data_IF_585350140284
#
_entry.id   IF_585350140284
#
_cell.length_a   1.000
_cell.length_b   1.000
_cell.length_c   1.000
_cell.angle_alpha   90.00
_cell.angle_beta   90.00
_cell.angle_gamma   90.00
#
_symmetry.space_group_name_H-M   'P 1'
#
loop_
_entity.id
_entity.type
_entity.pdbx_description
1 polymer ?
#
# COMPACT_ATOMS: atom_id res chain seq x y z
N UNK A 1 -6.43 -1.06 5.53
CA UNK A 1 -5.17 -2.06 4.25
C UNK A 1 -4.78 -0.51 3.68
N UNK A 2 -3.41 -0.15 4.54
CA UNK A 2 -2.59 1.06 4.14
C UNK A 2 -1.28 0.74 3.06
N UNK A 3 -0.96 -0.19 3.57
CA UNK A 3 0.26 -0.47 2.85
C UNK A 3 0.71 0.16 1.59
N UNK A 4 1.86 -0.13 0.86
CA UNK A 4 2.22 0.29 -0.82
C UNK A 4 3.85 0.52 -0.54
N UNK A 5 4.24 1.18 -1.41
CA UNK A 5 5.78 1.81 -1.85
C UNK A 5 5.45 3.31 -0.75
N UNK A 6 6.99 3.55 0.09
CA UNK A 6 6.56 4.80 0.92
C UNK A 6 8.02 5.08 1.58
N UNK A 7 7.50 5.87 2.57
CA UNK A 7 8.79 6.73 3.44
C UNK A 7 8.39 6.54 5.03
N UNK A 8 8.57 5.78 5.95
CA UNK A 8 7.87 6.24 7.11
C UNK A 8 9.28 6.22 7.84
N UNK A 9 8.85 7.61 8.44
CA UNK A 9 9.81 7.92 9.42
C UNK A 9 10.54 6.68 11.27
N UNK A 10 9.40 5.98 11.06
CA UNK A 10 9.52 4.68 11.83
C UNK A 10 10.53 3.71 11.50
N UNK A 11 10.32 3.68 9.68
CA UNK A 11 11.33 2.35 9.68
C UNK A 11 12.67 2.14 10.51
N UNK A 12 12.84 0.87 10.84
CA UNK A 12 13.85 0.88 11.59
C UNK A 12 15.17 0.97 10.95
N UNK A 13 15.55 0.21 9.71
CA UNK A 13 16.63 -0.20 9.25
C UNK A 13 16.28 1.29 7.78
N UNK A 14 16.56 2.28 7.82
CA UNK A 14 16.34 3.14 6.81
C UNK A 14 17.64 3.30 5.77
N UNK A 15 17.12 2.87 4.61
CA UNK A 15 17.26 3.01 3.26
C UNK A 15 17.14 4.34 2.46
N UNK A 16 18.63 4.39 1.12
CA UNK A 16 17.71 5.71 0.17
C UNK A 16 16.09 4.86 -0.74
N UNK A 17 16.30 3.98 -1.39
CA UNK A 17 14.98 3.98 -1.87
C UNK A 17 13.66 3.66 -0.93
N UNK A 18 12.89 4.15 -1.45
CA UNK A 18 11.67 3.51 -0.28
C UNK A 18 11.34 2.40 -0.12
N UNK A 19 10.75 1.70 0.51
CA UNK A 19 10.05 0.41 0.67
C UNK A 19 8.61 0.05 0.68
N UNK A 20 8.80 -1.42 0.37
CA UNK A 20 7.16 -1.81 0.34
C UNK A 20 6.30 -2.42 1.31
N UNK A 21 5.34 -2.19 1.71
CA UNK A 21 5.09 -2.46 3.29
C UNK A 21 3.85 -2.97 2.63
N UNK A 22 3.23 -4.10 3.59
CA UNK A 22 2.12 -4.62 3.98
C UNK A 22 1.06 -4.07 5.38
N UNK A 23 1.33 -2.86 5.55
CA UNK A 23 0.78 -2.13 6.64
C UNK A 23 -0.90 -2.36 6.79
N UNK A 24 -1.57 -2.94 7.83
CA UNK A 24 -2.88 -2.83 8.38
C UNK A 24 -3.78 -2.26 9.78
N UNK A 25 -4.32 -1.57 10.19
CA UNK A 25 -4.62 -1.20 10.78
C UNK A 25 -6.33 -2.33 11.90
N UNK A 26 -6.23 -3.34 11.51
CA UNK A 26 -7.14 -4.34 11.67
C UNK A 26 -8.54 -3.74 12.57
N UNK A 27 -8.02 -2.59 13.67
CA UNK A 27 -9.09 -2.29 14.78
C UNK A 27 -9.04 -0.94 15.17
N UNK A 28 -9.06 -0.22 14.54
CA UNK A 28 -9.03 1.07 14.99
C UNK A 28 -7.87 1.71 14.95
N UNK A 29 -6.53 1.37 14.81
CA UNK A 29 -5.54 1.94 15.21
C UNK A 29 -5.13 0.98 16.81
N UNK A 30 -5.68 0.61 17.36
CA UNK A 30 -5.51 -0.12 18.73
C UNK A 30 -4.59 -1.47 18.23
N UNK A 31 -4.27 -2.06 17.53
CA UNK A 31 -2.94 -2.32 16.55
C UNK A 31 -2.64 -2.12 15.04
N UNK A 32 -1.83 -2.11 15.09
CA UNK A 32 -0.89 -2.10 13.93
C UNK A 32 -0.29 -3.86 13.47
N UNK A 33 -0.37 -3.63 12.11
CA UNK A 33 0.04 -5.14 11.56
C UNK A 33 1.42 -4.57 10.20
N UNK A 34 2.51 -5.20 10.34
CA UNK A 34 3.15 -4.22 8.95
C UNK A 34 3.88 -5.39 7.89
N UNK A 35 4.31 -6.39 8.98
CA UNK A 35 4.30 -7.82 8.42
C UNK A 35 3.66 -9.19 8.80
N UNK A 36 4.31 -10.16 8.11
CA UNK A 36 3.94 -11.42 9.32
C UNK A 36 4.71 -11.58 10.23
N UNK A 37 3.95 -11.69 11.15
CA UNK A 37 4.01 -11.46 12.96
C UNK A 37 4.58 -10.01 13.48
N UNK A 38 4.24 -9.26 12.56
CA UNK A 38 5.17 -7.52 13.31
C UNK A 38 4.32 -6.59 12.82
N UNK A 39 4.34 -5.31 14.04
CA UNK A 39 3.80 -4.58 13.89
C UNK A 39 4.20 -3.63 13.24
N UNK A 40 3.76 -2.25 12.90
CA UNK A 40 4.35 -1.37 12.40
C UNK A 40 5.83 -1.22 12.74
N UNK A 41 6.47 0.05 12.13
CA UNK A 41 7.90 0.14 12.05
C UNK A 41 8.64 1.07 13.40
N UNK A 42 7.57 1.03 13.97
CA UNK A 42 8.29 1.36 15.64
C UNK A 42 8.96 0.77 16.47
N UNK A 43 8.55 -0.57 16.66
CA UNK A 43 8.96 -2.03 17.71
C UNK A 43 9.66 -3.00 16.46
N UNK A 44 10.94 -3.83 17.68
CA UNK A 44 11.23 -4.76 17.23
C UNK A 44 11.10 -6.10 17.94
N UNK A 45 9.85 -6.14 18.79
CA UNK A 45 9.18 -6.85 19.70
C UNK A 45 7.99 -7.34 18.11
N UNK A 46 7.93 -8.76 18.19
CA UNK A 46 6.77 -9.28 17.18
C UNK A 46 5.62 -9.56 18.09
N UNK A 47 4.61 -9.02 16.94
CA UNK A 47 3.33 -9.16 17.60
C UNK A 47 3.01 -10.86 18.98
N UNK A 48 1.92 -9.88 19.72
CA UNK A 48 2.08 -11.08 20.83
C UNK A 48 1.27 -12.20 20.19
N UNK A 49 1.51 -13.38 20.85
CA UNK A 49 0.80 -15.04 20.16
C UNK A 49 -0.45 -14.58 20.05
N UNK A 50 -1.36 -14.05 20.67
CA UNK A 50 -2.87 -14.24 20.41
C UNK A 50 -3.24 -12.78 19.11
N UNK A 51 -2.01 -12.44 19.00
CA UNK A 51 -2.79 -11.66 17.55
C UNK A 51 -2.18 -12.07 15.87
N UNK A 52 -3.20 -12.01 15.61
CA UNK A 52 -3.34 -12.40 14.12
C UNK A 52 -2.81 -11.36 12.70
N UNK A 53 -2.34 -11.53 12.26
CA UNK A 53 -1.94 -10.91 10.93
C UNK A 53 -1.47 -11.61 9.43
N UNK A 54 -0.47 -11.44 8.92
CA UNK A 54 -0.57 -12.09 8.05
C UNK A 54 0.09 -13.37 7.63
N UNK A 55 -0.54 -14.29 6.71
CA UNK A 55 -0.02 -15.64 6.33
C UNK A 55 0.68 -15.60 4.97
N UNK A 56 1.86 -15.99 5.09
CA UNK A 56 2.95 -15.63 4.03
C UNK A 56 2.58 -17.61 3.12
N UNK A 57 1.93 -17.12 1.72
CA UNK A 57 2.10 -18.16 0.63
C UNK A 57 3.15 -18.66 -0.14
N UNK A 58 4.21 -17.62 -0.61
CA UNK A 58 5.06 -17.92 -1.11
C UNK A 58 5.91 -18.28 -0.78
N UNK A 59 7.10 -19.22 -1.17
CA UNK A 59 8.16 -19.49 -0.93
C UNK A 59 9.68 -19.32 -1.14
N UNK A 60 9.28 -18.37 -2.04
CA UNK A 60 10.32 -17.88 -3.12
C UNK A 60 10.73 -16.15 -2.62
N UNK A 61 9.87 -15.50 -1.88
CA UNK A 61 10.17 -14.16 -1.22
C UNK A 61 10.01 -14.38 0.34
N UNK A 62 10.69 -13.74 0.97
CA UNK A 62 10.55 -13.74 2.39
C UNK A 62 10.40 -12.22 3.18
N UNK A 63 9.02 -11.63 3.29
CA UNK A 63 9.21 -10.50 4.08
C UNK A 63 9.49 -10.25 5.61
N UNK A 64 10.44 -9.42 5.04
CA UNK A 64 11.23 -8.94 6.23
C UNK A 64 10.39 -8.09 7.41
N UNK A 65 10.89 -8.03 8.83
CA UNK A 65 9.68 -7.04 9.62
C UNK A 65 9.94 -5.20 8.73
N UNK A 66 10.92 -4.95 8.44
CA UNK A 66 11.04 -3.66 8.45
C UNK A 66 10.49 -2.89 6.42
N UNK A 67 9.70 -3.92 5.82
CA UNK A 67 9.63 -3.80 4.83
C UNK A 67 10.03 -4.84 3.52
N UNK A 68 9.72 -4.86 2.63
CA UNK A 68 10.43 -4.97 1.48
C UNK A 68 11.32 -3.76 0.52
N UNK A 69 12.41 -4.20 0.16
CA UNK A 69 13.37 -3.35 -0.68
C UNK A 69 14.13 -3.52 -1.96
N UNK A 70 14.05 -2.61 -2.57
CA UNK A 70 14.60 -2.48 -3.79
C UNK A 70 16.37 -2.84 -4.25
N UNK A 71 16.36 -3.26 -5.38
CA UNK A 71 17.92 -3.70 -5.69
C UNK A 71 17.91 -2.06 -6.30
N UNK A 72 19.79 -1.71 -5.78
CA UNK A 72 19.90 -0.24 -5.86
C UNK A 72 19.64 0.76 -5.75
N UNK A 73 19.04 1.91 -7.11
CA UNK A 73 18.71 3.23 -6.34
C UNK A 73 17.49 3.14 -7.31
N UNK A 74 16.33 2.58 -7.70
CA UNK A 74 15.45 2.91 -8.82
C UNK A 74 15.06 4.28 -8.80
N UNK A 75 15.10 4.43 -10.11
CA UNK A 75 15.01 5.60 -10.82
C UNK A 75 13.71 5.71 -12.10
N UNK A 76 12.48 5.32 -11.46
CA UNK A 76 11.46 5.40 -12.63
C UNK A 76 10.77 3.92 -13.00
N UNK A 77 11.38 3.02 -12.41
CA UNK A 77 11.11 1.80 -12.44
C UNK A 77 9.54 1.77 -11.68
N UNK A 78 8.45 0.63 -12.22
CA UNK A 78 7.45 0.72 -11.71
C UNK A 78 7.13 -0.70 -10.81
N UNK A 79 6.56 -0.83 -9.75
CA UNK A 79 6.25 -2.13 -9.05
C UNK A 79 4.73 -2.63 -9.26
N UNK A 80 4.28 -3.38 -10.25
CA UNK A 80 3.36 -3.95 -10.02
C UNK A 80 2.31 -4.67 -8.99
N UNK A 81 1.50 -4.28 -8.37
CA UNK A 81 0.89 -4.96 -7.34
C UNK A 81 -0.72 -4.59 -7.41
N UNK A 82 -1.78 -5.56 -6.75
CA UNK A 82 -2.86 -5.96 -6.98
C UNK A 82 -2.92 -6.58 -5.12
N UNK A 83 -4.04 -6.01 -4.78
CA UNK A 83 -4.84 -6.72 -3.25
C UNK A 83 -6.26 -7.54 -3.71
N UNK A 84 -6.27 -8.98 -3.67
CA UNK A 84 -7.40 -9.43 -4.43
C UNK A 84 -8.15 -10.21 -3.09
N UNK A 85 -8.79 -9.88 -2.82
CA UNK A 85 -9.55 -11.48 -1.57
C UNK A 85 -9.48 -12.41 -2.03
N UNK A 86 -8.92 -14.02 -2.21
CA UNK A 86 -9.33 -14.98 -2.07
C UNK A 86 -9.81 -15.71 -1.08
N UNK A 87 -11.08 -16.92 -1.48
CA UNK A 87 -11.51 -17.83 -0.37
C UNK A 87 -10.24 -18.92 -0.19
N UNK A 88 -9.40 -18.43 0.67
CA UNK A 88 -7.98 -19.42 1.07
C UNK A 88 -8.62 -19.82 2.84
N UNK A 89 -9.55 -19.66 3.28
CA UNK A 89 -10.02 -20.21 4.40
C UNK A 89 -11.69 -20.29 4.51
N UNK A 90 -12.15 -20.86 5.64
CA UNK A 90 -13.89 -21.35 5.67
C UNK A 90 -14.42 -20.26 6.19
N UNK A 91 -15.14 -19.78 5.78
CA UNK A 91 -15.75 -18.53 6.78
C UNK A 91 -16.12 -19.43 8.43
N UNK A 92 -16.72 -18.91 9.22
CA UNK A 92 -17.30 -19.43 10.67
C UNK A 92 -17.75 -18.72 11.41
N UNK A 93 -18.59 -18.72 12.31
CA UNK A 93 -19.36 -18.65 12.97
C UNK A 93 -18.88 -18.03 14.64
N UNK A 94 -17.90 -18.95 15.37
CA UNK A 94 -17.44 -18.54 16.54
C UNK A 94 -15.87 -18.65 16.49
N UNK A 95 -15.16 -17.96 17.53
CA UNK A 95 -16.09 -16.74 18.42
C UNK A 95 -16.78 -15.63 18.01
N UNK A 96 -16.79 -15.29 16.67
CA UNK A 96 -17.89 -14.37 15.92
C UNK A 96 -18.18 -14.65 14.35
N UNK A 97 -18.58 -14.13 13.63
CA UNK A 97 -19.25 -14.42 12.40
C UNK A 97 -17.68 -13.67 11.93
N UNK A 98 -17.12 -14.82 11.09
CA UNK A 98 -15.75 -14.49 10.10
C UNK A 98 -15.92 -14.67 8.93
N UNK A 99 -15.86 -13.87 7.57
CA UNK A 99 -15.96 -14.08 6.56
C UNK A 99 -14.79 -15.00 5.73
N UNK A 100 -14.73 -15.23 4.14
CA UNK A 100 -14.38 -15.77 3.86
C UNK A 100 -13.16 -15.26 3.09
N UNK A 101 -12.89 -13.81 3.34
CA UNK A 101 -12.20 -12.48 2.18
C UNK A 101 -10.52 -13.12 3.10
N UNK A 102 -9.98 -13.46 2.46
CA UNK A 102 -8.56 -13.47 2.39
C UNK A 102 -7.88 -12.72 1.29
N UNK A 103 -7.87 -11.29 2.16
CA UNK A 103 -7.06 -10.31 1.42
C UNK A 103 -5.62 -10.60 0.99
N UNK A 104 -5.52 -11.27 -0.32
CA UNK A 104 -3.97 -11.53 -0.82
C UNK A 104 -3.42 -10.47 -1.74
N UNK A 105 -1.79 -10.00 -1.29
CA UNK A 105 -1.04 -9.40 -1.93
C UNK A 105 -0.52 -10.27 -2.99
N UNK A 106 -0.89 -9.89 -4.22
CA UNK A 106 0.20 -10.22 -5.82
C UNK A 106 0.96 -8.73 -5.92
N UNK A 107 2.05 -9.58 -6.22
CA UNK A 107 3.19 -8.69 -6.66
C UNK A 107 3.78 -8.93 -8.23
N UNK A 108 4.32 -7.83 -8.97
CA UNK A 108 4.93 -8.12 -10.76
C UNK A 108 6.05 -7.26 -10.88
N UNK A 109 6.80 -7.73 -10.54
CA UNK A 109 7.97 -6.95 -10.15
C UNK A 109 9.18 -8.04 -11.31
N UNK A 110 10.19 -7.87 -12.13
CA UNK A 110 11.05 -8.23 -13.03
C UNK A 110 11.26 -9.68 -12.37
N UNK A 111 11.64 -9.91 -10.95
CA UNK A 111 12.62 -11.12 -9.94
C UNK A 111 11.54 -11.76 -9.58
N UNK A 112 10.11 -11.20 -9.25
CA UNK A 112 8.89 -12.41 -8.82
C UNK A 112 7.46 -11.69 -9.56
N UNK A 113 6.84 -12.70 -9.62
CA UNK A 113 5.52 -12.58 -10.11
C UNK A 113 4.40 -13.40 -9.88
N UNK A 114 3.13 -13.30 -9.01
CA UNK A 114 2.40 -14.01 -8.04
C UNK A 114 2.11 -13.71 -6.83
N UNK A 115 1.17 -14.08 -6.19
CA UNK A 115 0.66 -14.45 -4.70
C UNK A 115 2.03 -14.33 -3.91
N UNK A 116 1.76 -13.10 -2.70
CA UNK A 116 3.22 -13.41 -1.51
C UNK A 116 2.23 -13.65 -0.33
N UNK A 117 1.26 -13.40 -0.52
CA UNK A 117 0.81 -13.55 1.48
C UNK A 117 -0.45 -12.82 1.43
N UNK A 118 -1.38 -13.51 2.57
CA UNK A 118 -2.25 -12.78 3.10
C UNK A 118 -3.23 -12.61 4.25
N UNK A 119 -4.38 -11.45 4.38
CA UNK A 119 -4.31 -11.30 6.07
C UNK A 119 -5.47 -12.41 6.08
N UNK A 120 -5.14 -12.70 7.43
CA UNK A 120 -6.05 -13.53 7.96
C UNK A 120 -7.56 -13.25 7.94
N UNK A 121 -8.67 -13.48 7.77
CA UNK A 121 -9.97 -13.21 7.72
C UNK A 121 -10.08 -12.62 9.13
N UNK A 122 -10.09 -13.34 10.43
CA UNK A 122 -9.93 -13.38 11.70
C UNK A 122 -9.17 -12.18 11.98
N UNK A 123 -8.21 -11.35 11.45
CA UNK A 123 -7.37 -9.81 12.03
C UNK A 123 -8.79 -9.01 11.92
N UNK A 124 -9.28 -9.25 10.54
CA UNK A 124 -10.68 -8.21 10.82
C UNK A 124 -11.93 -7.91 11.58
N UNK A 125 -12.40 -9.19 11.36
CA UNK A 125 -13.58 -9.94 12.64
C UNK A 125 -12.97 -9.67 13.61
N UNK A 126 -12.39 -9.58 14.50
CA UNK A 126 -11.77 -10.10 15.65
C UNK A 126 -12.25 -8.37 16.61
N UNK A 127 -12.43 -7.17 15.58
CA UNK A 127 -13.04 -6.15 16.35
C UNK A 127 -14.65 -6.44 16.59
N UNK A 128 -14.94 -7.00 15.63
CA UNK A 128 -16.36 -7.37 16.08
C UNK A 128 -16.89 -8.34 17.12
N UNK A 129 -15.75 -9.08 17.73
CA UNK A 129 -16.02 -10.00 18.88
C UNK A 129 -16.79 -9.23 20.27
N UNK A 130 -16.42 -7.93 20.30
CA UNK A 130 -16.71 -7.55 21.35
C UNK A 130 -17.84 -6.35 21.35
N UNK A 131 -17.94 -6.01 19.76
CA UNK A 131 -19.34 -5.58 18.93
C UNK A 131 -19.47 -5.70 17.72
N UNK A 132 -21.20 -7.06 18.55
CA UNK A 132 -21.79 -7.57 17.46
C UNK A 132 -22.39 -6.23 16.02
N UNK A 133 -22.45 -4.99 16.19
CA UNK A 133 -22.98 -4.43 14.86
C UNK A 133 -21.77 -4.59 13.76
N UNK A 134 -20.63 -4.95 14.39
CA UNK A 134 -19.52 -4.72 13.36
C UNK A 134 -20.01 -6.37 12.54
N UNK A 135 -20.53 -6.85 12.94
CA UNK A 135 -20.78 -8.32 12.45
C UNK A 135 -20.59 -8.20 10.81
N UNK A 136 -20.43 -8.64 9.99
CA UNK A 136 -20.26 -8.95 8.17
C UNK A 136 -19.58 -6.96 8.25
N UNK A 137 -19.35 -6.36 8.92
CA UNK A 137 -19.02 -4.60 7.75
C UNK A 137 -17.55 -5.07 7.93
N UNK A 138 -16.79 -5.38 8.31
CA UNK A 138 -15.07 -5.59 7.86
C UNK A 138 -14.82 -6.24 6.70
N UNK A 139 -13.33 -6.16 6.48
CA UNK A 139 -12.70 -6.61 5.34
C UNK A 139 -13.10 -8.14 5.62
N UNK A 140 -12.65 -9.37 5.93
CA UNK A 140 -13.09 -10.37 6.06
C UNK A 140 -14.68 -10.90 5.20
N UNK A 141 -15.68 -10.19 5.19
CA UNK A 141 -16.75 -10.05 4.59
C UNK A 141 -17.63 -8.97 3.75
N UNK A 142 -17.16 -7.58 4.06
CA UNK A 142 -18.09 -7.45 2.98
C UNK A 142 -17.23 -6.33 1.87
N UNK A 143 -17.45 -6.77 0.11
CA UNK A 143 -17.24 -6.10 -0.44
C UNK A 143 -16.94 -4.58 -0.26
N UNK A 144 -15.54 -4.01 -0.89
CA UNK A 144 -14.93 -2.57 -1.07
C UNK A 144 -16.33 -2.00 -1.89
N UNK A 145 -16.74 -0.62 -1.32
CA UNK A 145 -17.69 0.23 -1.63
C UNK A 145 -17.12 1.83 -1.86
N UNK A 146 -16.92 1.97 -2.95
CA UNK A 146 -17.00 3.94 -3.33
C UNK A 146 -15.75 4.05 -4.14
N UNK A 147 -15.06 4.99 -3.91
CA UNK A 147 -13.76 5.29 -4.69
C UNK A 147 -12.73 5.36 -3.64
N UNK A 148 -11.92 4.92 -4.56
CA UNK A 148 -10.53 4.19 -4.21
C UNK A 148 -9.35 5.57 -4.16
N UNK A 149 -8.70 6.04 -3.24
CA UNK A 149 -7.91 6.72 -2.80
C UNK A 149 -6.28 5.93 -2.64
N UNK A 150 -5.58 6.35 -4.32
CA UNK A 150 -4.18 6.05 -4.10
C UNK A 150 -2.95 7.31 -3.92
N UNK A 151 -1.90 6.92 -3.26
CA UNK A 151 -0.79 7.82 -3.14
C UNK A 151 -0.10 6.80 -2.59
N UNK A 152 1.32 7.52 -3.28
CA UNK A 152 2.60 7.15 -2.66
C UNK A 152 2.89 8.18 -1.53
N UNK A 153 2.90 7.52 -0.72
CA UNK A 153 3.22 8.12 1.36
C UNK A 153 4.20 8.23 1.27
N UNK A 154 5.00 9.83 2.04
CA UNK A 154 5.85 10.65 2.14
C UNK A 154 5.36 10.77 3.88
N UNK A 155 4.92 9.87 4.48
CA UNK A 155 4.58 10.00 6.01
C UNK A 155 4.85 10.97 6.86
N UNK A 156 6.54 10.92 7.17
CA UNK A 156 7.20 11.96 7.85
C UNK A 156 8.71 11.94 7.30
N UNK A 157 8.83 13.85 7.06
CA UNK A 157 10.39 14.23 6.68
C UNK A 157 11.27 14.27 7.83
N UNK A 158 12.21 13.80 8.12
CA UNK A 158 13.21 14.33 8.90
C UNK A 158 13.58 16.42 8.08
N UNK A 159 14.18 16.74 9.77
CA UNK A 159 14.19 18.04 9.34
C UNK A 159 15.81 18.56 10.29
N UNK A 160 16.29 19.71 9.80
CA UNK A 160 17.67 19.95 10.30
C UNK A 160 16.33 21.68 11.43
N UNK A 161 16.91 21.88 12.02
CA UNK A 161 16.37 23.32 12.65
C UNK A 161 17.32 23.91 13.47
N UNK A 162 17.53 25.25 13.03
CA UNK A 162 17.87 26.27 13.69
C UNK A 162 17.18 27.62 14.20
N UNK A 163 17.76 27.80 14.94
CA UNK A 163 16.85 29.14 15.58
C UNK A 163 18.17 30.19 15.74
N UNK A 164 17.64 31.07 15.67
CA UNK A 164 18.42 32.34 15.35
C UNK A 164 18.34 33.12 16.67
N UNK A 165 19.55 33.93 16.67
CA UNK A 165 20.01 34.61 18.02
C UNK A 165 18.38 35.89 18.53
N UNK A 166 17.73 36.06 17.27
CA UNK A 166 16.67 36.69 17.24
C UNK A 166 15.10 36.29 17.38
N UNK A 167 15.72 34.74 17.31
CA UNK A 167 14.58 33.81 18.24
C UNK A 167 13.62 33.53 16.99
N UNK A 168 14.21 33.67 15.60
CA UNK A 168 13.61 33.04 13.97
C UNK A 168 14.00 31.86 14.14
N UNK A 169 13.20 31.02 13.62
CA UNK A 169 13.18 29.47 13.35
C UNK A 169 13.36 29.09 11.83
N UNK A 170 14.77 28.74 11.10
CA UNK A 170 14.39 28.27 10.03
C UNK A 170 14.87 26.60 9.95
N UNK A 171 13.81 26.01 8.75
CA UNK A 171 13.98 24.79 8.77
C UNK A 171 14.39 24.05 7.54
N UNK A 172 14.71 22.96 7.51
CA UNK A 172 15.29 22.29 6.14
C UNK A 172 15.01 20.80 6.04
N UNK A 173 14.54 20.72 5.21
CA UNK A 173 14.20 18.86 4.86
C UNK A 173 15.19 18.19 4.13
N UNK A 174 15.25 17.05 3.56
CA UNK A 174 15.84 16.19 2.66
C UNK A 174 15.16 16.73 1.46
N UNK A 175 15.85 16.65 0.22
CA UNK A 175 15.52 17.18 -1.15
C UNK A 175 14.66 15.70 -1.50
N UNK A 176 13.31 16.67 -1.97
CA UNK A 176 12.64 15.26 -2.45
C UNK A 176 13.06 15.44 -4.06
N UNK A 177 13.03 13.98 -4.81
CA UNK A 177 13.87 13.74 -5.97
C UNK A 177 12.44 12.76 -6.96
N UNK A 178 12.12 13.09 -8.30
CA UNK A 178 10.86 12.47 -8.58
C UNK A 178 11.83 12.58 -10.25
N UNK A 179 11.92 11.05 -10.43
CA UNK A 179 12.63 11.23 -11.82
C UNK A 179 11.47 11.87 -12.69
N UNK A 180 12.15 12.25 -13.66
CA UNK A 180 11.50 12.99 -15.46
C UNK A 180 11.85 12.77 -16.53
N UNK A 181 10.70 12.46 -17.09
CA UNK A 181 11.31 12.13 -18.50
C UNK A 181 11.69 13.56 -19.49
N UNK A 182 12.03 13.12 -20.87
CA UNK A 182 11.88 14.07 -21.51
C UNK A 182 10.81 15.09 -22.36
N UNK A 183 9.59 14.92 -21.74
CA UNK A 183 8.92 15.63 -22.00
C UNK A 183 7.30 16.27 -20.36
N UNK A 184 9.15 16.48 -19.55
CA UNK A 184 9.27 17.04 -18.14
C UNK A 184 7.93 16.41 -17.37
N UNK A 185 7.86 14.98 -17.41
CA UNK A 185 6.79 13.98 -16.39
C UNK A 185 7.53 12.81 -15.69
N UNK A 186 6.56 13.12 -14.13
CA UNK A 186 7.07 12.02 -13.59
C UNK A 186 5.68 11.11 -13.72
N UNK A 187 6.02 9.51 -13.93
CA UNK A 187 4.65 9.06 -13.63
C UNK A 187 4.90 7.96 -12.75
N UNK A 188 4.07 8.30 -11.54
CA UNK A 188 3.49 7.58 -10.40
C UNK A 188 2.68 6.21 -10.24
N UNK A 189 1.35 6.67 -11.31
CA UNK A 189 0.83 5.74 -11.22
C UNK A 189 0.07 4.70 -12.33
N UNK A 190 -0.29 3.82 -13.07
CA UNK A 190 -0.11 3.52 -13.84
C UNK A 190 -1.47 2.37 -13.90
N UNK A 191 -1.93 1.97 -15.31
CA UNK A 191 -2.56 0.92 -14.82
C UNK A 191 -3.77 0.50 -13.93
N UNK A 192 -4.43 1.07 -12.93
CA UNK A 192 -5.27 1.04 -12.31
C UNK A 192 -6.66 -0.29 -12.52
N UNK A 193 -6.81 -0.91 -12.15
CA UNK A 193 -7.54 -1.91 -12.09
C UNK A 193 -7.99 -2.49 -10.60
N UNK A 194 -9.43 -2.40 -10.72
CA UNK A 194 -10.42 -3.02 -9.67
C UNK A 194 -10.70 -4.34 -9.96
N UNK A 195 -10.85 -5.38 -9.27
CA UNK A 195 -11.31 -6.54 -9.20
C UNK A 195 -12.61 -6.97 -8.70
N UNK A 196 -13.11 -7.76 -9.32
CA UNK A 196 -14.51 -8.18 -8.77
C UNK A 196 -13.85 -9.52 -8.23
N UNK A 197 -14.98 -10.30 -7.97
CA UNK A 197 -14.54 -12.53 -7.07
C UNK A 197 -14.62 -12.83 -9.00
N UNK A 198 -15.22 -12.45 -9.79
CA UNK A 198 -15.06 -13.43 -11.22
C UNK A 198 -13.38 -13.03 -12.08
N UNK A 199 -12.57 -12.33 -11.32
CA UNK A 199 -11.53 -11.81 -12.00
C UNK A 199 -10.47 -13.05 -10.99
N UNK A 200 -10.95 -14.20 -10.11
CA UNK A 200 -9.66 -15.20 -9.90
C UNK A 200 -10.66 -15.74 -8.47
N UNK A 201 -10.87 -15.13 -7.13
CA UNK A 201 -11.80 -15.80 -6.66
C UNK A 201 -12.64 -17.03 -6.69
N UNK A 202 -13.91 -16.76 -7.64
CA UNK A 202 -14.22 -17.68 -7.77
C UNK A 202 -13.95 -18.60 -8.77
N UNK A 203 -13.13 -18.84 -9.52
CA UNK A 203 -11.70 -19.98 -9.94
C UNK A 203 -11.36 -20.54 -8.75
N UNK A 204 -10.69 -19.80 -7.84
CA UNK A 204 -10.32 -20.46 -6.67
C UNK A 204 -11.07 -21.59 -6.19
N UNK A 205 -12.41 -20.90 -5.51
CA UNK A 205 -13.51 -21.53 -4.55
C UNK A 205 -13.96 -22.59 -5.61
N UNK A 206 -13.80 -22.48 -6.98
CA UNK A 206 -14.29 -23.76 -7.41
C UNK A 206 -13.45 -25.24 -7.57
N UNK A 207 -11.68 -24.73 -7.71
CA UNK A 207 -10.77 -25.78 -7.34
C UNK A 207 -10.76 -26.16 -6.02
N UNK A 208 -11.25 -25.70 -4.74
CA UNK A 208 -10.55 -25.79 -3.52
C UNK A 208 -12.18 -26.74 -3.30
N UNK A 209 -13.59 -26.75 -4.12
CA UNK A 209 -14.31 -27.79 -4.29
C UNK A 209 -13.89 -28.88 -5.06
N UNK A 210 -12.72 -29.24 -5.44
CA UNK A 210 -12.46 -30.18 -6.47
C UNK A 210 -12.88 -29.94 -7.96
N UNK A 211 -12.72 -28.61 -8.34
CA UNK A 211 -12.81 -28.39 -10.05
C UNK A 211 -11.39 -28.53 -10.09
N UNK A 212 -10.81 -28.21 -11.52
CA UNK A 212 -9.84 -27.90 -11.73
C UNK A 212 -8.68 -26.85 -11.05
N UNK A 213 -7.72 -26.37 -11.52
CA UNK A 213 -6.58 -25.61 -10.81
C UNK A 213 -6.67 -24.83 -11.54
N UNK A 214 -6.99 -23.18 -11.13
CA UNK A 214 -7.15 -21.98 -12.00
C UNK A 214 -5.82 -21.65 -12.89
N UNK A 215 -5.59 -20.95 -13.84
CA UNK A 215 -3.89 -20.69 -14.49
C UNK A 215 -3.45 -20.11 -13.23
N UNK A 216 -4.35 -19.51 -12.43
CA UNK A 216 -4.30 -18.40 -11.53
C UNK A 216 -3.98 -16.02 -12.31
N UNK A 217 -3.96 -16.49 -13.51
CA UNK A 217 -4.05 -15.31 -14.24
C UNK A 217 -5.42 -14.44 -13.82
N UNK A 218 -5.61 -13.20 -13.70
CA UNK A 218 -6.69 -12.00 -13.11
C UNK A 218 -7.25 -12.38 -15.12
N UNK A 219 -8.84 -12.63 -14.66
CA UNK A 219 -9.74 -12.81 -16.01
C UNK A 219 -10.26 -11.37 -16.22
N UNK A 220 -10.19 -10.76 -17.16
CA UNK A 220 -10.78 -9.64 -17.54
C UNK A 220 -12.13 -9.22 -17.82
N UNK A 221 -13.22 -10.16 -17.48
CA UNK A 221 -14.44 -10.31 -17.32
C UNK A 221 -14.72 -9.60 -16.04
N UNK A 222 -13.82 -10.41 -15.01
CA UNK A 222 -13.50 -9.41 -13.81
C UNK A 222 -12.61 -8.21 -13.31
N UNK A 223 -12.26 -7.38 -14.39
CA UNK A 223 -11.86 -6.20 -13.90
C UNK A 223 -12.12 -5.40 -14.71
N UNK A 224 -11.96 -3.99 -14.12
CA UNK A 224 -12.77 -2.52 -14.59
C UNK A 224 -11.67 -1.72 -14.21
N UNK A 225 -11.47 -0.79 -14.92
CA UNK A 225 -10.16 0.11 -14.52
C UNK A 225 -11.22 1.55 -14.70
N UNK A 226 -10.99 1.77 -13.37
CA UNK A 226 -11.67 3.40 -13.07
C UNK A 226 -11.13 4.56 -13.78
N UNK A 227 -11.83 5.37 -13.49
CA UNK A 227 -11.28 7.02 -14.11
C UNK A 227 -10.42 7.70 -12.65
N UNK A 228 -9.46 7.77 -13.13
CA UNK A 228 -8.40 8.63 -12.35
C UNK A 228 -8.61 10.03 -12.17
N UNK A 229 -8.30 10.53 -11.13
CA UNK A 229 -8.86 11.62 -10.84
C UNK A 229 -7.45 12.57 -9.96
N UNK A 230 -7.22 13.65 -9.97
CA UNK A 230 -6.18 14.52 -9.31
C UNK A 230 -6.00 15.29 -8.50
N UNK A 231 -5.78 15.67 -7.53
CA UNK A 231 -5.93 17.03 -6.69
C UNK A 231 -4.38 17.43 -6.49
N UNK A 232 -4.39 19.12 -6.51
CA UNK A 232 -3.18 19.53 -6.07
C UNK A 232 -2.50 18.86 -4.92
N UNK A 233 -1.23 18.79 -4.85
CA UNK A 233 0.24 18.25 -3.81
C UNK A 233 -0.25 19.45 -2.87
N UNK A 234 -0.46 18.82 -1.17
CA UNK A 234 -0.30 19.57 -0.12
C UNK A 234 0.88 18.85 1.11
N UNK A 235 1.56 19.86 0.96
CA UNK A 235 2.48 19.54 2.43
C UNK A 235 2.44 20.42 3.38
N UNK A 236 2.40 20.29 4.07
CA UNK A 236 2.31 20.86 5.67
C UNK A 236 3.18 20.85 6.65
N UNK A 237 3.85 21.39 7.33
CA UNK A 237 5.03 21.49 8.45
C UNK A 237 4.88 22.57 9.80
N UNK A 238 4.76 21.45 11.32
CA UNK A 238 3.99 22.54 12.06
C UNK A 238 2.52 22.90 11.82
N UNK A 239 1.70 22.08 11.00
CA UNK A 239 0.89 22.35 11.14
C UNK A 239 -0.15 23.57 10.00
N UNK A 240 1.13 24.19 9.61
CA UNK A 240 1.33 25.28 8.45
C UNK A 240 1.39 24.68 6.85
N UNK A 241 0.48 25.11 6.16
CA UNK A 241 0.49 24.85 4.70
C UNK A 241 1.77 24.95 4.29
N UNK A 242 2.71 24.69 3.31
CA UNK A 242 3.50 24.96 2.78
C UNK A 242 3.16 25.37 1.39
N UNK A 243 3.16 26.35 0.85
CA UNK A 243 3.10 26.81 -0.65
C UNK A 243 4.18 27.02 -1.27
N UNK A 244 3.72 26.93 -2.88
CA UNK A 244 4.95 27.14 -3.73
C UNK A 244 4.87 25.73 -4.74
N UNK A 245 4.84 24.55 -3.33
CA UNK A 245 4.73 23.54 -3.98
C UNK A 245 4.57 23.24 -5.54
N UNK A 246 3.42 23.59 -5.93
CA UNK A 246 2.30 23.41 -6.54
C UNK A 246 2.80 24.79 -8.24
N UNK A 247 3.80 25.11 -7.94
CA UNK A 247 4.24 26.13 -9.35
C UNK A 247 5.37 25.92 -9.88
N UNK A 248 6.05 24.24 -8.95
CA UNK A 248 7.20 23.63 -9.95
C UNK A 248 6.51 22.64 -10.55
N UNK A 249 5.50 21.70 -10.10
CA UNK A 249 4.65 20.59 -10.81
C UNK A 249 3.29 20.44 -10.81
N UNK A 250 2.94 20.43 -11.33
CA UNK A 250 1.18 20.08 -11.81
C UNK A 250 0.84 18.58 -11.52
N UNK A 251 0.16 18.45 -10.38
CA UNK A 251 -0.43 16.75 -10.62
C UNK A 251 -1.19 16.55 -12.14
N UNK A 252 -1.29 15.42 -12.63
CA UNK A 252 -1.94 15.78 -13.81
C UNK A 252 -2.00 14.22 -14.06
N UNK A 253 -3.01 13.86 -15.05
CA UNK A 253 -3.97 12.69 -15.34
C UNK A 253 -3.30 12.65 -16.75
N UNK A 254 -2.79 11.50 -17.07
CA UNK A 254 -1.98 11.74 -18.81
C UNK A 254 -2.40 11.01 -19.77
N UNK A 255 -2.68 11.07 -20.62
CA UNK A 255 -3.13 9.73 -22.04
C UNK A 255 -3.17 8.20 -21.36
N UNK A 256 -4.37 7.75 -21.55
CA UNK A 256 -3.81 6.18 -20.89
C UNK A 256 -4.12 6.10 -19.31
N UNK A 257 -5.17 7.05 -18.77
CA UNK A 257 -4.98 7.25 -16.94
C UNK A 257 -4.38 6.80 -16.62
N UNK A 258 -3.16 7.48 -16.81
CA UNK A 258 -1.59 7.30 -16.41
C UNK A 258 -1.65 8.89 -14.87
N UNK A 259 -1.51 8.37 -13.82
CA UNK A 259 -1.18 9.57 -12.82
C UNK A 259 -0.21 10.43 -12.51
N UNK A 260 0.66 10.81 -12.40
CA UNK A 260 1.67 11.51 -12.31
C UNK A 260 2.25 13.37 -12.31
N UNK A 261 2.93 13.65 -12.33
CA UNK A 261 3.83 15.17 -12.22
C UNK A 261 4.05 15.77 -13.64
N UNK A 262 3.46 17.27 -13.70
CA UNK A 262 4.09 17.33 -14.95
C UNK A 262 4.73 18.86 -14.54
N UNK A 263 6.09 18.67 -14.77
CA UNK A 263 6.91 20.06 -14.21
C UNK A 263 7.22 21.08 -14.91
N UNK A 264 6.99 22.18 -14.42
CA UNK A 264 6.94 23.29 -15.36
C UNK A 264 8.52 24.19 -15.88
N UNK A 265 9.44 23.74 -14.76
CA UNK A 265 10.69 23.92 -15.20
C UNK A 265 11.68 22.56 -14.51
N UNK A 266 11.69 21.84 -14.97
CA UNK A 266 12.79 20.33 -14.87
C UNK A 266 14.25 21.06 -14.82
N UNK A 267 14.97 21.74 -13.40
CA UNK A 267 15.58 21.37 -13.50
C UNK A 267 16.15 20.39 -13.42
N UNK A 268 16.77 19.77 -14.14
CA UNK A 268 17.30 18.52 -13.98
C UNK A 268 18.92 18.71 -13.52
N UNK A 269 18.67 18.01 -12.42
CA UNK A 269 20.33 17.33 -11.87
C UNK A 269 20.72 16.05 -12.60
N UNK A 270 21.63 16.08 -13.66
CA UNK A 270 22.07 15.45 -14.02
C UNK A 270 22.75 14.91 -13.19
N UNK A 271 22.94 13.68 -13.49
CA UNK A 271 24.18 12.97 -12.22
C UNK A 271 25.30 12.74 -12.93
#
# INVERSE_FOLDING_TARGET
MEGGLGYWAGNRFHYGPPKFSLNATPNCYSTEVASPGWPFFHSSEPLSDDMLGIAQVSNRLLIPPDGLTFEGNPMGELLGYAWMALPLTEPRNDPQPTGDQSWTIFLDAANFKGPLAYYLPECWSRISRDFPFDHGRCLDARPAAGGTAGSMEINTVPEFRVTTDDGEIYAKIPQLQFPVDDDGRTVLVRDVTMYSKAALYDDVLRWRKGGPAPSGAFRTEGAMKPDVGTRPVTYRQDEKKITGVNSLATPTVFPGNVFGLQWNDPTVVED
#
